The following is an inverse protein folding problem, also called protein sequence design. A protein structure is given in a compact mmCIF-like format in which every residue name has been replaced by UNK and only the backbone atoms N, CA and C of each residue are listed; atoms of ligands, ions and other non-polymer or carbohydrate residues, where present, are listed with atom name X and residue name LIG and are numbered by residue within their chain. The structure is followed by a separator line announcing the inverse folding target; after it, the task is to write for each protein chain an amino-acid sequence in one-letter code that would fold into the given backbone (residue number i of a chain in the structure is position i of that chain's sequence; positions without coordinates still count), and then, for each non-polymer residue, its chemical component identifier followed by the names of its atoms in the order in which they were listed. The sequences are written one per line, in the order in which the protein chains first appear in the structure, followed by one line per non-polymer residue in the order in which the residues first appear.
data_IF_578946200251
#
_entry.id   IF_578946200251
#
_cell.length_a   1.000
_cell.length_b   1.000
_cell.length_c   1.000
_cell.angle_alpha   90.00
_cell.angle_beta   90.00
_cell.angle_gamma   90.00
#
_symmetry.space_group_name_H-M   'P 1'
#
loop_
_entity.id
_entity.type
_entity.pdbx_description
1 polymer ?
#
# COMPACT_ATOMS: atom_id res chain seq x y z
N UNK A 1 3.31 21.48 20.44
CA UNK A 1 4.35 21.55 20.40
C UNK A 1 5.53 21.64 19.22
N UNK A 2 6.34 22.44 19.10
CA UNK A 2 7.32 22.60 17.97
C UNK A 2 8.67 22.85 18.56
N UNK A 3 9.29 21.87 17.71
CA UNK A 3 10.92 22.52 18.20
C UNK A 3 11.84 22.51 16.52
N UNK A 4 12.58 23.50 16.39
CA UNK A 4 13.81 23.14 15.31
C UNK A 4 14.99 23.04 15.04
N UNK A 5 15.05 21.84 14.33
CA UNK A 5 16.38 21.28 14.50
C UNK A 5 17.23 22.41 14.57
N UNK A 6 18.55 22.03 14.71
CA UNK A 6 19.57 23.00 14.80
C UNK A 6 20.74 22.46 13.78
N UNK A 7 20.38 21.24 13.39
CA UNK A 7 21.66 20.72 12.60
C UNK A 7 21.75 21.20 10.98
N UNK A 8 22.48 21.04 10.38
CA UNK A 8 22.76 21.14 8.46
C UNK A 8 21.54 19.99 8.06
N UNK A 9 20.24 20.14 7.43
CA UNK A 9 19.16 19.30 7.08
C UNK A 9 19.32 18.74 5.61
N UNK A 10 19.76 19.91 4.89
CA UNK A 10 19.77 20.08 3.53
C UNK A 10 20.08 18.57 2.91
N UNK A 11 19.34 18.11 1.76
CA UNK A 11 19.52 16.63 1.23
C UNK A 11 19.83 15.86 1.72
N UNK A 12 19.63 15.88 3.27
CA UNK A 12 20.35 14.70 4.10
C UNK A 12 18.63 13.64 4.60
N UNK A 13 19.29 12.60 5.00
CA UNK A 13 17.51 11.80 5.72
C UNK A 13 18.07 11.61 6.75
N UNK A 14 16.94 11.51 7.27
CA UNK A 14 16.89 11.74 9.12
C UNK A 14 15.84 10.53 9.29
N UNK A 15 16.19 9.43 10.54
CA UNK A 15 15.19 8.89 11.19
C UNK A 15 14.89 9.43 12.63
N UNK A 16 13.49 9.78 12.40
CA UNK A 16 12.69 9.78 13.27
C UNK A 16 12.20 8.80 14.51
N UNK A 17 12.18 8.61 15.27
CA UNK A 17 12.05 7.54 16.48
C UNK A 17 11.01 7.70 17.74
N UNK A 18 10.30 7.63 18.13
CA UNK A 18 9.33 8.03 19.19
C UNK A 18 8.58 6.68 19.78
N UNK A 19 8.49 6.76 20.95
CA UNK A 19 7.28 5.78 21.81
C UNK A 19 6.13 6.14 21.98
N UNK A 20 5.10 5.72 20.91
CA UNK A 20 3.78 6.63 21.08
C UNK A 20 2.67 6.27 22.27
N UNK A 21 1.68 6.43 22.46
CA UNK A 21 0.44 5.92 23.05
C UNK A 21 -0.41 7.08 22.95
N UNK A 22 -1.65 6.75 22.99
CA UNK A 22 -2.94 7.50 22.91
C UNK A 22 -4.12 7.02 23.81
N UNK A 23 -4.98 7.81 24.12
CA UNK A 23 -6.07 7.50 25.24
C UNK A 23 -6.94 8.17 24.87
N UNK A 24 -8.48 7.90 24.43
CA UNK A 24 -9.45 8.29 24.28
C UNK A 24 -9.08 9.34 22.79
N UNK A 25 -8.50 9.54 21.89
CA UNK A 25 -8.19 10.00 21.15
C UNK A 25 -9.54 10.05 20.45
N UNK A 26 -10.01 11.43 20.48
CA UNK A 26 -11.26 11.65 19.39
C UNK A 26 -11.05 12.50 18.09
N UNK A 27 -11.07 11.40 17.20
CA UNK A 27 -10.82 12.75 15.96
C UNK A 27 -11.86 13.74 15.31
N UNK A 28 -11.82 14.99 14.97
CA UNK A 28 -12.20 15.96 14.30
C UNK A 28 -12.86 15.36 12.76
N UNK A 29 -13.31 17.07 12.56
CA UNK A 29 -13.99 16.63 11.34
C UNK A 29 -13.02 15.70 9.95
N UNK A 30 -11.86 16.54 9.56
CA UNK A 30 -11.04 15.92 9.02
C UNK A 30 -10.03 15.02 9.21
N UNK A 31 -9.72 13.99 7.90
CA UNK A 31 -8.87 12.75 8.28
C UNK A 31 -7.65 13.40 8.35
N UNK A 32 -6.91 14.43 8.94
CA UNK A 32 -5.28 14.45 9.43
C UNK A 32 -6.03 15.45 11.32
N UNK A 33 -7.02 15.65 11.70
CA UNK A 33 -7.67 16.16 13.13
C UNK A 33 -7.68 14.83 13.95
N UNK A 34 -6.11 14.70 14.18
CA UNK A 34 -5.92 13.68 14.75
C UNK A 34 -4.60 13.79 15.50
N UNK A 35 -3.83 13.20 16.90
CA UNK A 35 -3.39 13.18 17.28
C UNK A 35 -1.90 12.75 16.58
N UNK A 36 -0.90 13.89 16.37
CA UNK A 36 0.37 13.72 15.46
C UNK A 36 1.73 14.17 15.65
N UNK A 37 2.21 12.89 15.54
CA UNK A 37 3.46 13.47 15.76
C UNK A 37 4.34 13.38 13.97
N UNK A 38 5.34 14.70 13.42
CA UNK A 38 5.41 15.06 12.48
C UNK A 38 6.91 15.14 12.18
N UNK A 39 7.47 15.07 11.25
CA UNK A 39 9.05 15.87 10.65
C UNK A 39 8.19 16.94 9.35
N UNK A 40 8.60 18.41 9.78
CA UNK A 40 8.09 18.92 8.56
C UNK A 40 9.42 19.94 7.90
N UNK A 41 9.23 19.93 6.56
CA UNK A 41 10.01 20.44 5.91
C UNK A 41 9.53 22.18 5.78
N UNK A 42 10.29 23.03 5.76
CA UNK A 42 9.83 24.56 5.72
C UNK A 42 10.83 24.89 4.50
N UNK A 43 10.62 25.74 3.57
CA UNK A 43 10.61 26.42 2.27
C UNK A 43 10.71 27.90 2.66
N UNK A 44 11.73 28.90 2.78
CA UNK A 44 11.24 30.08 2.70
C UNK A 44 10.25 30.20 4.00
N UNK A 45 9.86 29.87 5.27
CA UNK A 45 9.65 29.67 5.95
C UNK A 45 7.85 29.23 5.97
N UNK A 46 7.79 28.43 4.86
CA UNK A 46 6.50 28.15 4.54
C UNK A 46 6.28 26.38 4.82
N UNK A 47 5.81 25.98 5.33
CA UNK A 47 5.70 24.57 5.73
C UNK A 47 5.39 23.72 4.32
N UNK A 48 6.09 22.68 4.16
CA UNK A 48 5.62 21.94 2.93
C UNK A 48 5.40 20.63 3.21
N UNK A 49 4.01 20.59 3.11
CA UNK A 49 3.25 19.53 2.98
C UNK A 49 2.71 18.50 1.90
N UNK A 50 3.86 18.76 0.70
CA UNK A 50 3.69 17.70 -0.51
C UNK A 50 4.96 16.46 0.25
N UNK A 51 5.95 16.88 0.98
CA UNK A 51 6.93 16.05 1.35
C UNK A 51 6.17 15.20 2.63
N UNK A 52 6.79 13.72 2.26
CA UNK A 52 6.54 12.98 3.51
C UNK A 52 6.82 13.71 5.20
N UNK A 53 5.92 13.25 6.41
CA UNK A 53 5.84 14.64 7.33
C UNK A 53 5.56 13.91 8.65
N UNK A 54 4.69 12.65 8.26
CA UNK A 54 3.82 12.63 9.51
C UNK A 54 4.74 10.69 9.93
N UNK A 55 5.32 10.97 11.17
CA UNK A 55 5.49 9.46 11.66
C UNK A 55 4.65 8.42 12.24
N UNK A 56 3.37 9.53 13.05
CA UNK A 56 2.24 8.68 13.39
C UNK A 56 1.16 9.88 13.38
N UNK A 57 -0.15 9.40 13.12
CA UNK A 57 -1.08 9.86 13.29
C UNK A 57 -2.29 8.94 13.58
N UNK A 58 -2.71 9.20 15.35
CA UNK A 58 -3.92 8.25 16.23
C UNK A 58 -4.68 8.52 16.26
N UNK A 59 -5.69 7.69 16.56
CA UNK A 59 -7.07 8.19 17.10
C UNK A 59 -7.27 6.84 18.00
N UNK A 60 -8.38 7.17 18.79
CA UNK A 60 -8.92 6.15 19.68
C UNK A 60 -7.70 5.97 20.91
N UNK A 61 -7.78 4.84 21.45
CA UNK A 61 -6.91 4.60 22.39
C UNK A 61 -5.90 3.38 22.09
N UNK A 62 -4.85 3.22 22.12
CA UNK A 62 -3.41 2.47 21.48
C UNK A 62 -2.38 2.59 23.09
N UNK A 63 -1.92 1.44 22.68
CA UNK A 63 -0.98 1.39 24.14
C UNK A 63 0.07 1.56 23.75
N UNK A 64 1.49 1.80 23.81
CA UNK A 64 2.51 2.10 24.10
C UNK A 64 3.49 0.84 22.70
N UNK A 65 4.03 1.80 21.71
CA UNK A 65 4.18 1.65 20.56
C UNK A 65 5.26 2.40 20.40
N UNK A 66 6.44 1.48 19.62
CA UNK A 66 7.91 2.02 18.94
C UNK A 66 7.37 2.63 17.73
N UNK A 67 7.67 3.69 16.67
CA UNK A 67 6.92 4.49 15.71
C UNK A 67 8.83 4.61 15.52
N UNK A 68 8.87 4.39 14.05
CA UNK A 68 10.17 4.64 13.11
C UNK A 68 10.00 5.05 12.01
N UNK A 69 10.70 6.28 11.59
CA UNK A 69 10.42 6.37 9.79
C UNK A 69 11.90 6.81 9.42
N UNK A 70 12.07 7.06 8.50
CA UNK A 70 13.34 7.37 7.20
C UNK A 70 12.48 8.82 6.70
N UNK A 71 12.99 10.29 6.77
CA UNK A 71 12.83 10.89 6.16
C UNK A 71 13.80 11.78 5.15
N UNK A 72 13.49 12.14 3.76
CA UNK A 72 14.27 12.53 2.85
C UNK A 72 14.26 13.84 2.67
N UNK A 73 14.99 14.58 2.95
CA UNK A 73 14.77 16.44 3.12
C UNK A 73 15.32 16.65 2.02
N UNK A 74 14.86 17.86 1.31
CA UNK A 74 14.72 18.41 0.09
C UNK A 74 16.19 19.45 0.59
N UNK A 75 16.96 19.45 -0.96
CA UNK A 75 18.15 20.25 -1.19
C UNK A 75 17.38 21.59 -0.78
N UNK A 76 16.31 22.23 -1.09
CA UNK A 76 15.60 23.20 -0.53
C UNK A 76 15.29 23.77 0.35
N UNK A 77 15.47 22.34 1.30
CA UNK A 77 14.65 22.65 2.62
C UNK A 77 15.60 23.72 3.50
N UNK A 78 15.17 25.12 4.00
CA UNK A 78 15.74 26.16 4.87
C UNK A 78 15.19 25.80 6.48
N UNK A 79 14.64 24.80 6.73
CA UNK A 79 13.98 25.00 7.99
C UNK A 79 13.52 23.30 8.29
N UNK A 80 13.97 22.40 9.06
CA UNK A 80 13.60 21.60 9.86
C UNK A 80 12.70 21.41 10.94
N UNK A 81 11.27 21.10 10.98
CA UNK A 81 10.77 20.94 12.28
C UNK A 81 10.38 19.48 12.98
N UNK A 82 10.26 18.89 14.26
CA UNK A 82 9.53 18.00 14.67
C UNK A 82 8.40 18.73 15.87
N UNK A 83 7.23 18.47 15.09
CA UNK A 83 5.91 19.03 15.24
C UNK A 83 5.28 17.94 16.16
N UNK A 84 4.32 18.36 17.59
CA UNK A 84 3.67 17.06 17.93
C UNK A 84 2.51 17.97 18.26
N UNK A 85 1.21 17.19 17.74
CA UNK A 85 0.07 17.86 18.14
C UNK A 85 -1.43 17.47 18.06
N UNK A 86 -1.87 18.21 18.30
CA UNK A 86 -3.21 17.30 18.65
C UNK A 86 -4.24 18.33 18.15
N UNK A 87 -4.49 17.88 16.40
CA UNK A 87 -5.00 19.22 15.61
C UNK A 87 -6.24 19.09 15.60
N UNK A 88 -7.60 19.73 16.56
CA UNK A 88 -8.65 19.55 16.42
C UNK A 88 -8.96 18.77 17.05
N UNK A 89 -8.91 17.86 18.15
CA UNK A 89 -8.80 16.70 18.03
C UNK A 89 -8.97 16.51 19.86
N UNK A 90 -9.72 15.60 20.87
CA UNK A 90 -9.61 15.52 22.41
C UNK A 90 -8.68 13.83 22.36
N UNK A 91 -8.43 14.06 24.24
CA UNK A 91 -7.99 13.07 24.26
C UNK A 91 -6.68 12.92 25.16
N UNK A 92 -5.83 12.14 25.26
CA UNK A 92 -4.22 12.43 25.49
C UNK A 92 -3.26 11.55 24.47
N UNK A 93 -2.35 12.44 24.76
CA UNK A 93 -1.15 11.73 23.26
C UNK A 93 -0.03 11.65 24.04
N UNK A 94 0.89 10.25 24.81
CA UNK A 94 1.97 10.58 25.06
C UNK A 94 3.01 10.49 24.19
N UNK A 95 4.37 11.18 24.62
CA UNK A 95 5.18 10.78 23.43
C UNK A 95 6.55 10.32 24.39
N UNK A 96 7.22 9.48 24.31
CA UNK A 96 8.08 8.97 25.14
C UNK A 96 10.02 8.67 24.08
N UNK A 97 11.21 8.87 24.47
CA UNK A 97 12.29 8.40 23.48
C UNK A 97 11.95 9.06 22.66
N UNK A 98 11.40 10.35 22.22
CA UNK A 98 11.54 11.14 21.04
C UNK A 98 13.36 11.16 20.34
N UNK A 99 13.57 10.64 19.16
CA UNK A 99 14.78 10.92 18.75
C UNK A 99 15.03 11.11 17.34
N UNK A 100 16.18 11.97 16.74
CA UNK A 100 16.14 12.44 15.30
C UNK A 100 17.31 12.34 15.16
N UNK A 101 17.72 11.13 13.94
CA UNK A 101 19.35 10.69 13.62
C UNK A 101 19.14 11.43 12.48
N UNK A 102 20.54 11.46 12.24
CA UNK A 102 21.31 11.71 10.53
C UNK A 102 21.07 10.50 10.47
N UNK A 103 21.20 10.10 9.20
CA UNK A 103 21.18 8.14 8.88
C UNK A 103 21.48 8.56 6.86
N UNK A 104 22.56 7.20 7.15
CA UNK A 104 22.59 7.52 5.14
C UNK A 104 22.93 6.02 5.08
N UNK A 105 22.59 5.66 3.61
CA UNK A 105 22.25 4.41 3.22
C UNK A 105 23.64 3.76 3.21
N UNK A 106 24.05 2.22 3.48
CA UNK A 106 25.44 1.58 3.33
C UNK A 106 25.52 1.48 1.97
N UNK A 107 27.21 1.73 1.24
CA UNK A 107 26.83 1.66 0.09
C UNK A 107 26.30 0.22 -0.53
N UNK A 108 26.77 -0.95 0.35
CA UNK A 108 26.17 -2.36 -0.12
C UNK A 108 24.75 -2.74 -0.40
N UNK A 109 24.25 -1.72 0.58
CA UNK A 109 22.84 -1.36 0.65
C UNK A 109 22.36 -0.98 -0.64
N UNK A 110 22.52 -0.22 -0.93
CA UNK A 110 22.52 0.62 -2.62
C UNK A 110 22.81 -0.40 -3.86
N UNK A 111 23.89 -1.24 -3.79
CA UNK A 111 24.25 -1.93 -4.82
C UNK A 111 23.41 -3.39 -4.72
N UNK A 112 23.37 -3.88 -3.48
CA UNK A 112 22.12 -4.95 -3.08
C UNK A 112 20.82 -4.63 -3.87
N UNK A 113 20.42 -3.55 -3.56
CA UNK A 113 18.96 -2.87 -3.90
C UNK A 113 18.80 -3.07 -5.65
N UNK A 114 19.70 -2.34 -6.37
CA UNK A 114 19.96 -2.36 -7.97
C UNK A 114 19.71 -3.57 -8.67
N UNK A 115 20.72 -4.51 -8.06
CA UNK A 115 21.13 -5.95 -8.04
C UNK A 115 19.29 -6.88 -8.17
N UNK A 116 19.13 -6.56 -6.67
CA UNK A 116 17.25 -7.46 -6.67
C UNK A 116 16.42 -6.62 -8.12
N UNK A 117 16.47 -5.32 -7.69
CA UNK A 117 15.56 -4.11 -8.73
C UNK A 117 16.14 -4.61 -10.10
N UNK A 118 17.19 -5.51 -10.85
CA UNK A 118 17.22 -6.07 -11.74
C UNK A 118 17.07 -7.52 -11.91
N UNK A 119 17.06 -8.36 -11.23
CA UNK A 119 16.77 -9.87 -10.64
C UNK A 119 15.35 -9.55 -11.10
N UNK A 120 14.69 -8.81 -10.59
CA UNK A 120 13.05 -8.85 -10.11
C UNK A 120 12.45 -8.62 -11.61
N UNK A 121 13.10 -7.46 -12.48
CA UNK A 121 12.56 -6.97 -13.41
C UNK A 121 12.14 -8.13 -14.38
N UNK A 122 14.13 -8.68 -14.34
CA UNK A 122 14.38 -10.06 -15.10
C UNK A 122 13.67 -11.36 -14.78
N UNK A 123 13.15 -11.56 -13.56
CA UNK A 123 12.15 -12.50 -13.14
C UNK A 123 11.08 -12.08 -13.89
N UNK A 124 10.12 -11.19 -13.35
CA UNK A 124 9.11 -10.87 -14.56
C UNK A 124 8.78 -10.95 -16.04
N UNK A 125 9.66 -10.42 -17.03
CA UNK A 125 10.05 -10.93 -18.15
C UNK A 125 10.01 -12.39 -18.24
N UNK A 126 10.87 -12.87 -17.99
CA UNK A 126 10.90 -14.84 -17.35
C UNK A 126 9.63 -15.16 -17.55
N UNK A 127 8.66 -14.63 -16.70
CA UNK A 127 7.67 -15.34 -16.28
C UNK A 127 6.10 -14.65 -17.02
N UNK A 128 6.41 -13.62 -17.99
CA UNK A 128 5.48 -12.55 -18.69
C UNK A 128 5.62 -13.97 -20.10
N UNK A 129 6.76 -13.96 -20.92
CA UNK A 129 7.07 -13.93 -21.98
C UNK A 129 6.85 -14.87 -22.78
N UNK A 130 6.43 -16.26 -22.02
CA UNK A 130 6.10 -17.37 -22.09
C UNK A 130 4.86 -17.91 -22.06
N UNK A 131 4.41 -16.98 -21.35
CA UNK A 131 2.48 -16.72 -20.96
C UNK A 131 2.11 -15.71 -22.74
N UNK A 132 2.64 -15.05 -23.39
CA UNK A 132 2.70 -14.17 -24.48
C UNK A 132 2.93 -14.59 -25.88
N UNK A 133 4.13 -15.91 -25.87
CA UNK A 133 3.91 -16.42 -27.06
C UNK A 133 3.45 -16.93 -27.21
N UNK A 134 2.82 -17.44 -28.46
CA UNK A 134 2.10 -18.49 -29.08
C UNK A 134 0.76 -18.22 -30.16
N UNK A 135 -0.05 -18.46 -30.45
CA UNK A 135 -1.40 -18.49 -30.92
C UNK A 135 -2.41 -17.73 -29.91
N UNK A 136 -2.85 -16.65 -30.12
CA UNK A 136 -4.04 -15.94 -29.21
C UNK A 136 -4.32 -14.60 -29.64
N UNK A 137 -5.32 -14.18 -29.07
CA UNK A 137 -5.79 -12.59 -29.83
C UNK A 137 -4.78 -11.52 -28.94
N UNK A 138 -4.38 -10.27 -29.90
CA UNK A 138 -3.68 -9.42 -29.51
C UNK A 138 -4.17 -8.81 -28.37
N UNK A 139 -5.25 -8.51 -28.33
CA UNK A 139 -6.11 -7.94 -27.06
C UNK A 139 -5.76 -8.65 -25.94
N UNK A 140 -5.99 -9.65 -26.03
CA UNK A 140 -5.62 -10.54 -24.35
C UNK A 140 -4.79 -10.81 -24.13
N UNK A 141 -3.86 -10.70 -25.39
CA UNK A 141 -1.87 -10.54 -24.37
C UNK A 141 -2.04 -8.89 -23.99
N UNK A 142 -2.70 -7.93 -24.98
CA UNK A 142 -2.13 -6.66 -24.61
C UNK A 142 -3.00 -6.38 -22.85
N UNK A 143 -4.47 -7.47 -22.41
CA UNK A 143 -4.91 -6.61 -21.17
C UNK A 143 -3.65 -7.86 -20.06
N UNK A 144 -3.49 -8.80 -20.56
CA UNK A 144 -2.35 -9.42 -19.42
C UNK A 144 -1.02 -8.67 -19.37
N UNK A 145 -0.82 -7.98 -20.26
CA UNK A 145 0.34 -7.09 -20.17
C UNK A 145 -0.14 -6.07 -19.15
N UNK A 146 -1.59 -5.07 -19.32
CA UNK A 146 -1.63 -4.54 -18.64
C UNK A 146 -2.37 -4.44 -17.11
N UNK A 147 -2.29 -5.66 -17.20
CA UNK A 147 -2.73 -6.24 -15.39
C UNK A 147 -1.45 -6.57 -14.44
N UNK A 148 -0.75 -7.11 -15.40
CA UNK A 148 0.47 -7.51 -15.00
C UNK A 148 1.64 -6.24 -14.15
N UNK A 149 1.16 -4.58 -15.52
CA UNK A 149 2.02 -3.91 -14.92
C UNK A 149 1.17 -3.04 -13.68
N UNK A 150 0.02 -3.14 -13.79
CA UNK A 150 -1.08 -2.89 -12.39
C UNK A 150 -0.97 -3.24 -11.19
N UNK A 151 -0.19 -4.53 -11.32
CA UNK A 151 0.59 -5.64 -10.46
C UNK A 151 1.35 -4.48 -9.70
N UNK A 152 2.66 -4.72 -10.78
CA UNK A 152 3.56 -3.47 -10.71
C UNK A 152 3.62 -2.60 -9.54
N UNK A 153 3.01 -1.49 -10.62
CA UNK A 153 2.59 -0.12 -10.22
C UNK A 153 2.19 -0.49 -8.93
N UNK A 154 1.13 -1.26 -8.38
CA UNK A 154 0.47 -1.22 -7.12
C UNK A 154 1.35 -1.61 -6.08
N UNK A 155 2.49 -2.70 -6.30
CA UNK A 155 2.79 -2.87 -5.61
C UNK A 155 4.12 -2.23 -5.04
N UNK A 156 5.18 -1.70 -6.34
CA UNK A 156 6.08 -0.54 -6.29
C UNK A 156 5.69 0.73 -5.85
N UNK A 157 5.02 1.28 -5.46
CA UNK A 157 4.52 2.43 -5.09
C UNK A 157 4.85 2.68 -3.62
N UNK A 158 5.36 3.98 -3.11
CA UNK A 158 6.24 3.69 -1.90
C UNK A 158 4.92 3.93 -0.94
N UNK A 159 5.43 3.90 0.48
CA UNK A 159 4.14 3.41 1.21
C UNK A 159 3.24 4.55 1.96
N UNK A 160 3.65 5.88 1.27
CA UNK A 160 3.38 7.38 1.70
C UNK A 160 2.57 7.56 0.86
N UNK A 161 2.60 7.50 -0.81
CA UNK A 161 1.97 7.98 -1.43
C UNK A 161 0.32 6.55 -1.74
N UNK A 162 0.79 5.30 -1.56
CA UNK A 162 -0.24 4.32 -0.95
C UNK A 162 -0.98 5.05 0.15
N UNK A 163 -0.70 4.96 1.35
CA UNK A 163 -1.54 5.92 2.19
C UNK A 163 -2.25 6.98 1.86
N UNK A 164 -1.73 7.93 1.35
CA UNK A 164 -2.58 8.93 -0.06
C UNK A 164 -3.48 8.48 -0.66
N UNK A 165 -3.32 7.70 -1.38
CA UNK A 165 -3.88 7.64 -2.09
C UNK A 165 -5.00 6.37 -1.97
N UNK A 166 -5.15 5.92 -0.89
CA UNK A 166 -5.97 5.13 0.15
C UNK A 166 -6.57 5.73 0.75
N UNK A 167 -6.25 6.64 1.48
CA UNK A 167 -7.45 7.47 2.00
C UNK A 167 -8.49 9.05 0.53
N UNK A 168 -7.45 9.10 0.07
CA UNK A 168 -8.46 9.68 -1.00
C UNK A 168 -9.41 8.62 -2.03
N UNK A 169 -9.22 7.60 -2.25
CA UNK A 169 -10.14 6.93 -2.44
C UNK A 169 -11.28 6.17 -1.37
N UNK A 170 -10.61 6.11 -0.17
CA UNK A 170 -11.76 5.33 0.70
C UNK A 170 -12.81 6.83 1.26
N UNK A 171 -12.18 8.09 0.99
CA UNK A 171 -13.15 9.30 1.31
C UNK A 171 -14.19 9.29 -0.05
N UNK A 172 -13.42 8.91 -1.21
CA UNK A 172 -14.64 9.06 -2.51
C UNK A 172 -15.83 8.32 -1.94
N UNK A 173 -14.90 6.83 -1.92
CA UNK A 173 -16.25 6.05 -1.56
C UNK A 173 -17.53 5.93 -0.57
N UNK A 174 -16.65 6.51 0.68
CA UNK A 174 -17.36 7.22 1.72
C UNK A 174 -18.69 8.36 1.37
N UNK A 175 -18.44 9.47 0.65
CA UNK A 175 -19.15 10.42 -0.05
C UNK A 175 -20.24 9.63 -0.77
N UNK A 176 -20.00 8.68 -1.86
CA UNK A 176 -21.29 7.91 -2.83
C UNK A 176 -22.18 7.10 -2.49
N UNK A 177 -21.36 6.35 -0.73
CA UNK A 177 -21.84 5.15 -0.36
C UNK A 177 -22.68 6.08 1.16
N UNK A 178 -22.64 7.03 1.80
CA UNK A 178 -23.32 7.53 2.92
C UNK A 178 -24.94 7.55 2.70
N UNK A 179 -25.14 7.81 1.41
CA UNK A 179 -26.75 8.32 1.37
C UNK A 179 -27.24 6.98 0.62
N UNK A 180 -26.84 5.67 0.52
CA UNK A 180 -26.84 4.15 0.63
C UNK A 180 -27.06 3.45 1.83
N UNK A 181 -26.26 4.04 2.68
CA UNK A 181 -25.73 3.57 3.95
C UNK A 181 -26.78 3.79 4.95
N UNK A 182 -27.32 5.69 4.79
CA UNK A 182 -28.39 6.01 5.61
C UNK A 182 -29.71 5.76 5.04
N UNK A 183 -29.92 4.93 3.90
CA UNK A 183 -31.27 4.81 3.87
C UNK A 183 -31.15 3.04 4.45
N UNK A 184 -30.12 2.53 4.39
CA UNK A 184 -30.24 1.00 4.76
C UNK A 184 -30.17 1.16 6.41
N UNK A 185 -29.66 1.72 6.78
CA UNK A 185 -29.67 2.08 8.07
C UNK A 185 -31.03 2.70 9.22
N UNK A 186 -31.29 3.37 7.93
CA UNK A 186 -33.24 4.08 8.71
C UNK A 186 -34.19 2.61 8.18
N UNK A 187 -33.93 1.99 7.52
CA UNK A 187 -34.59 0.47 6.72
C UNK A 187 -34.01 -0.49 8.14
N UNK A 188 -33.02 -0.90 8.23
CA UNK A 188 -32.06 -2.15 9.16
C UNK A 188 -32.65 -1.92 10.49
N UNK A 189 -33.25 -1.58 11.41
CA UNK A 189 -34.12 -1.44 12.72
C UNK A 189 -33.01 -1.97 13.70
N UNK A 190 -31.81 -1.06 14.18
CA UNK A 190 -31.23 -1.26 14.97
C UNK A 190 -30.42 -2.96 15.41
N UNK A 191 -29.99 -3.85 14.38
CA UNK A 191 -29.45 -4.46 14.60
C UNK A 191 -27.88 -4.36 14.75
N UNK A 192 -27.31 -3.67 15.56
CA UNK A 192 -25.70 -3.25 15.93
C UNK A 192 -24.80 -4.06 15.90
N UNK A 193 -25.36 -5.55 15.01
CA UNK A 193 -23.88 -6.92 15.31
C UNK A 193 -23.54 -6.96 13.55
N UNK A 194 -23.96 -6.01 12.67
CA UNK A 194 -22.89 -5.91 11.70
C UNK A 194 -21.42 -5.90 12.31
N UNK A 195 -20.83 -6.70 12.21
CA UNK A 195 -18.82 -6.44 12.23
C UNK A 195 -18.75 -5.38 11.40
N UNK A 196 -18.45 -4.46 10.80
CA UNK A 196 -17.73 -3.40 10.28
C UNK A 196 -16.94 -4.21 9.82
N UNK A 197 -16.75 -5.12 8.83
CA UNK A 197 -15.48 -6.02 7.58
C UNK A 197 -14.76 -4.47 7.56
N UNK A 198 -13.66 -4.27 8.06
CA UNK A 198 -12.84 -3.10 7.37
C UNK A 198 -12.03 -3.46 6.22
N UNK A 199 -13.31 -3.66 4.87
CA UNK A 199 -12.65 -3.75 4.09
C UNK A 199 -11.33 -2.96 3.50
N UNK A 200 -10.33 -3.22 3.65
CA UNK A 200 -8.84 -2.90 3.10
C UNK A 200 -8.85 -2.97 1.51
N UNK A 201 -9.04 -2.16 1.41
CA UNK A 201 -9.42 -1.43 -0.44
C UNK A 201 -7.80 -1.90 -1.02
N UNK A 202 -6.82 -1.55 -0.68
CA UNK A 202 -6.05 -2.24 -1.17
C UNK A 202 -5.69 -3.78 -1.22
N UNK A 203 -6.21 -4.41 -0.51
CA UNK A 203 -5.98 -5.86 -0.28
C UNK A 203 -7.15 -6.37 -1.40
N UNK A 204 -8.01 -5.84 -1.35
CA UNK A 204 -9.38 -6.09 -2.55
C UNK A 204 -8.67 -5.88 -4.00
N UNK A 205 -7.95 -4.86 -4.36
CA UNK A 205 -7.57 -4.53 -5.31
C UNK A 205 -6.26 -6.06 -5.59
N UNK A 206 -5.43 -5.92 -4.99
CA UNK A 206 -4.48 -7.42 -4.88
C UNK A 206 -4.94 -8.50 -5.17
N UNK A 207 -6.15 -8.53 -4.33
CA UNK A 207 -7.05 -9.81 -4.75
C UNK A 207 -7.59 -9.99 -6.15
N UNK A 208 -8.48 -8.81 -6.45
CA UNK A 208 -8.88 -8.81 -7.93
C UNK A 208 -8.13 -8.96 -9.16
N UNK A 209 -6.66 -8.39 -8.71
CA UNK A 209 -5.85 -8.09 -9.96
C UNK A 209 -5.38 -9.58 -10.31
N UNK A 210 -4.91 -10.22 -9.20
CA UNK A 210 -4.55 -11.85 -9.24
C UNK A 210 -5.26 -12.60 -9.88
N UNK A 211 -6.64 -12.29 -9.59
CA UNK A 211 -7.83 -12.93 -9.87
C UNK A 211 -8.17 -12.97 -11.66
N UNK A 212 -7.97 -11.53 -12.44
CA UNK A 212 -7.96 -11.31 -13.07
C UNK A 212 -6.75 -11.92 -14.54
N UNK A 213 -5.59 -11.97 -13.70
CA UNK A 213 -4.65 -12.28 -14.20
C UNK A 213 -4.60 -13.89 -14.34
N UNK A 214 -4.72 -14.50 -13.51
CA UNK A 214 -5.42 -15.75 -13.69
C UNK A 214 -6.29 -16.47 -14.53
N UNK A 215 -6.91 -15.79 -14.77
CA UNK A 215 -8.55 -15.62 -15.43
C UNK A 215 -8.32 -15.68 -17.25
N UNK A 216 -7.35 -14.74 -17.19
CA UNK A 216 -6.68 -14.22 -18.59
C UNK A 216 -5.93 -14.82 -19.75
N UNK A 217 -5.06 -15.53 -18.56
CA UNK A 217 -3.77 -16.37 -18.54
C UNK A 217 -5.06 -18.03 -19.38
N UNK A 218 -5.58 -18.25 -18.44
CA UNK A 218 -6.45 -19.24 -18.46
C UNK A 218 -7.40 -18.98 -19.68
N UNK A 219 -8.07 -17.99 -20.38
CA UNK A 219 -8.43 -17.79 -21.48
C UNK A 219 -7.26 -17.95 -22.52
N UNK A 220 -6.44 -17.54 -22.28
CA UNK A 220 -5.50 -16.88 -23.34
C UNK A 220 -4.71 -18.39 -23.97
N UNK A 221 -4.84 -20.00 -22.88
CA UNK A 221 -3.98 -20.79 -23.25
C UNK A 221 -4.91 -21.91 -22.30
N UNK A 222 -5.24 -22.65 -23.07
CA UNK A 222 -6.44 -23.46 -21.87
C UNK A 222 -5.96 -24.68 -22.19
N UNK A 223 -5.41 -25.26 -22.53
CA UNK A 223 -3.81 -26.21 -22.97
C UNK A 223 -2.92 -26.31 -21.94
N UNK A 224 -2.71 -25.44 -21.75
CA UNK A 224 -0.77 -24.84 -20.48
C UNK A 224 -1.77 -25.72 -18.83
N UNK A 225 -0.64 -26.34 -18.35
CA UNK A 225 -1.21 -26.31 -17.11
C UNK A 225 -1.56 -26.23 -16.10
N UNK A 226 -2.52 -26.01 -15.52
CA UNK A 226 -3.19 -25.24 -14.23
C UNK A 226 -2.46 -25.21 -13.39
N UNK A 227 -1.66 -26.40 -13.08
CA UNK A 227 -0.72 -26.08 -11.93
C UNK A 227 0.48 -24.97 -12.24
N UNK A 228 0.96 -25.30 -13.81
CA UNK A 228 2.11 -24.14 -13.94
C UNK A 228 2.01 -22.74 -13.99
N UNK A 229 0.21 -22.13 -14.81
CA UNK A 229 -0.51 -20.81 -14.16
C UNK A 229 -0.36 -20.76 -12.36
N UNK A 230 -0.87 -21.38 -11.61
CA UNK A 230 -0.80 -21.40 -10.43
C UNK A 230 0.77 -21.11 -9.19
N UNK A 231 1.67 -21.95 -9.78
CA UNK A 231 2.59 -22.24 -9.59
C UNK A 231 3.59 -20.22 -10.31
N UNK A 232 3.54 -20.06 -11.36
CA UNK A 232 3.81 -18.59 -11.68
C UNK A 232 3.54 -17.58 -11.25
N UNK A 233 1.91 -17.82 -10.80
CA UNK A 233 1.16 -16.94 -9.72
C UNK A 233 1.78 -16.63 -8.67
N UNK A 234 1.73 -18.13 -8.10
CA UNK A 234 2.56 -17.88 -6.57
C UNK A 234 3.92 -17.17 -6.32
N UNK A 235 4.87 -17.41 -7.31
CA UNK A 235 6.22 -17.08 -7.91
C UNK A 235 6.56 -15.56 -8.02
N UNK A 236 5.15 -14.90 -8.52
CA UNK A 236 4.87 -13.73 -9.00
C UNK A 236 4.29 -13.04 -7.61
N UNK A 237 3.57 -13.36 -6.87
CA UNK A 237 2.70 -12.67 -5.49
C UNK A 237 3.92 -13.00 -4.57
N UNK A 238 4.83 -13.83 -4.39
CA UNK A 238 6.31 -13.64 -3.75
C UNK A 238 7.35 -12.91 -4.25
N UNK A 239 8.06 -12.35 -5.23
CA UNK A 239 8.55 -12.11 -5.76
C UNK A 239 8.20 -10.53 -5.49
N UNK A 240 6.78 -10.12 -5.78
CA UNK A 240 6.12 -8.60 -5.29
C UNK A 240 6.16 -8.29 -4.16
N UNK A 241 5.90 -9.37 -3.32
CA UNK A 241 6.49 -8.73 -1.40
C UNK A 241 7.65 -9.28 -1.24
N UNK A 242 8.89 -9.86 -1.92
CA UNK A 242 9.77 -9.81 -2.16
C UNK A 242 10.49 -8.19 -2.15
N UNK A 243 10.16 -8.00 -3.57
CA UNK A 243 10.68 -6.61 -3.60
C UNK A 243 9.74 -5.48 -3.23
N UNK A 244 9.28 -5.78 -1.98
CA UNK A 244 8.63 -4.73 -1.09
C UNK A 244 9.23 -4.36 0.19
N UNK A 245 10.07 -5.18 0.44
CA UNK A 245 11.59 -4.76 1.34
C UNK A 245 12.64 -3.49 0.96
N UNK A 246 12.46 -3.39 -0.18
CA UNK A 246 13.25 -2.30 -0.45
C UNK A 246 12.66 -1.24 -1.62
N UNK A 247 11.76 -0.94 -0.74
CA UNK A 247 10.43 0.36 -1.37
C UNK A 247 10.20 0.94 -0.02
N UNK A 248 10.51 1.99 0.32
CA UNK A 248 10.50 2.67 1.30
C UNK A 248 8.80 2.95 2.17
N UNK A 249 8.32 2.92 3.56
CA UNK A 249 7.48 2.84 3.84
C UNK A 249 6.52 1.28 3.38
N UNK A 250 7.40 0.42 2.92
CA UNK A 250 6.24 -0.67 2.57
C UNK A 250 6.65 -1.61 3.65
N UNK A 251 5.94 -2.71 4.19
CA UNK A 251 6.48 -3.44 5.11
C UNK A 251 5.38 -5.19 4.18
N UNK A 252 6.03 -6.22 3.63
CA UNK A 252 5.92 -7.06 3.31
C UNK A 252 5.35 -8.28 4.24
N UNK A 253 4.04 -8.80 3.71
CA UNK A 253 3.32 -9.49 4.84
C UNK A 253 2.94 -10.87 4.12
N UNK A 254 3.21 -11.88 4.59
CA UNK A 254 2.78 -13.35 4.65
C UNK A 254 1.09 -13.59 3.60
N UNK A 255 0.47 -12.90 4.64
CA UNK A 255 -1.08 -12.60 4.42
C UNK A 255 -1.36 -11.85 2.85
N UNK A 256 -0.31 -11.44 2.05
CA UNK A 256 -0.55 -10.21 1.07
C UNK A 256 -0.70 -11.12 -0.22
N UNK A 257 0.62 -12.23 -0.03
CA UNK A 257 0.81 -13.67 -0.93
C UNK A 257 -0.36 -14.37 -0.65
N UNK A 258 -0.97 -14.14 0.25
CA UNK A 258 -2.45 -15.59 0.69
C UNK A 258 -3.08 -15.03 -0.19
N UNK A 259 -3.58 -13.47 0.00
CA UNK A 259 -4.50 -12.86 -0.40
C UNK A 259 -4.73 -12.83 -2.32
N UNK A 260 -3.16 -12.84 -2.90
CA UNK A 260 -2.96 -12.60 -4.10
C UNK A 260 -2.99 -14.14 -5.18
N UNK A 261 -3.07 -15.43 -3.99
CA UNK A 261 -3.18 -16.38 -4.17
C UNK A 261 -4.67 -17.14 -4.38
N UNK A 262 -5.37 -16.37 -3.28
CA UNK A 262 -7.07 -16.11 -3.26
C UNK A 262 -8.26 -15.88 -4.57
N UNK A 263 -7.02 -15.16 -4.71
CA UNK A 263 -7.69 -13.93 -5.93
C UNK A 263 -7.35 -15.58 -7.24
N UNK A 264 -5.87 -15.66 -7.44
CA UNK A 264 -5.75 -16.37 -8.53
C UNK A 264 -6.56 -17.97 -8.46
N UNK A 265 -7.36 -18.12 -7.50
CA UNK A 265 -7.66 -19.69 -7.45
C UNK A 265 -9.19 -19.05 -8.03
N UNK A 266 -10.12 -18.04 -6.90
CA UNK A 266 -11.24 -17.87 -7.73
C UNK A 266 -11.50 -17.41 -9.41
N UNK A 267 -10.30 -16.58 -9.89
CA UNK A 267 -10.18 -16.42 -11.47
C UNK A 267 -9.67 -18.08 -12.30
N UNK A 268 -8.91 -18.36 -11.84
CA UNK A 268 -8.50 -19.72 -12.40
C UNK A 268 -9.81 -20.78 -12.36
N UNK A 269 -10.87 -20.75 -11.26
CA UNK A 269 -12.18 -21.16 -11.17
C UNK A 269 -13.07 -20.52 -12.26
N UNK A 270 -13.28 -19.47 -12.32
CA UNK A 270 -14.22 -18.80 -13.42
C UNK A 270 -13.83 -18.61 -14.51
N UNK A 271 -12.82 -18.80 -15.02
CA UNK A 271 -12.32 -18.77 -16.52
C UNK A 271 -12.28 -20.46 -17.10
N UNK A 272 -12.36 -21.47 -15.66
CA UNK A 272 -12.72 -22.66 -16.12
C UNK A 272 -14.17 -23.14 -16.61
N UNK A 273 -15.24 -22.74 -15.53
CA UNK A 273 -16.35 -22.82 -15.96
C UNK A 273 -16.94 -21.97 -17.30
N UNK A 274 -16.13 -20.91 -17.71
CA UNK A 274 -16.67 -20.50 -19.38
C UNK A 274 -15.96 -21.04 -19.71
N UNK A 275 -14.66 -21.93 -20.19
CA UNK A 275 -14.33 -22.78 -21.26
C UNK A 275 -15.19 -23.95 -21.18
N UNK A 276 -15.58 -25.00 -20.05
CA UNK A 276 -16.66 -26.10 -19.97
C UNK A 276 -18.19 -26.14 -20.70
N UNK A 277 -18.73 -24.62 -20.20
CA UNK A 277 -19.89 -24.16 -20.82
C UNK A 277 -19.79 -23.77 -22.58
N UNK A 278 -18.63 -23.76 -22.95
CA UNK A 278 -18.17 -23.49 -24.43
C UNK A 278 -18.01 -24.99 -24.86
N UNK A 279 -17.73 -26.06 -24.37
CA UNK A 279 -17.78 -27.45 -24.98
C UNK A 279 -19.01 -27.84 -24.80
N UNK A 280 -19.81 -27.83 -24.29
CA UNK A 280 -21.37 -28.73 -24.00
C UNK A 280 -22.49 -27.49 -25.07
N UNK A 281 -21.74 -26.36 -25.83
CA UNK A 281 -22.70 -26.11 -26.58
C UNK A 281 -22.42 -26.56 -27.98
N UNK A 282 -22.14 -27.19 -28.24
CA UNK A 282 -21.60 -27.89 -29.82
C UNK A 282 -22.19 -29.29 -29.71
#
# INVERSE_FOLDING_TARGET
MSQKVQADVKGKKFRLRATLASKNVIPGEKTWDKARLLLVQYFDGKPQWKFPHALAALAGTHGRQVYNEVFSISPECSELRVVAEMSRCRGEFFIKNLGLYEVEETTIYTWVKWLVRAAWILFIFVLLVPGLKGSGSTLLKTFIVLTVLGVVIGTTLPGQVKKELKEDITQKIETYTAPVMTKAKEYAGDTTKYVSVKLDITKIAHFCLFALLAFLLLLKDSSRSTRLILLDLFMLACATECMQFYIDGRSPLVTDVVIDMAGSVVGMVAGKYLFNGRLTAH
#
